data_IF_382347216804
#
_entry.id   IF_382347216804
#
_cell.length_a   1.000
_cell.length_b   1.000
_cell.length_c   1.000
_cell.angle_alpha   90.00
_cell.angle_beta   90.00
_cell.angle_gamma   90.00
#
_symmetry.space_group_name_H-M   'P 1'
#
loop_
_entity.id
_entity.type
_entity.pdbx_description
1 polymer ?
#
# COMPACT_ATOMS: atom_id res chain seq x y z
N UNK A 1 -1.53 19.15 7.56
CA UNK A 1 -0.93 19.22 6.11
C UNK A 1 -1.83 18.14 5.42
N UNK A 2 -1.29 16.67 6.36
CA UNK A 2 -1.87 15.65 5.92
C UNK A 2 -3.05 15.03 5.69
N UNK A 3 -3.76 15.52 7.17
CA UNK A 3 -5.37 15.28 7.39
C UNK A 3 -5.71 16.23 5.66
N UNK A 4 -5.63 17.29 5.41
CA UNK A 4 -6.20 18.01 4.85
C UNK A 4 -6.07 17.70 2.82
N UNK A 5 -5.25 16.62 2.80
CA UNK A 5 -4.88 15.51 1.38
C UNK A 5 -6.22 14.71 1.47
N UNK A 6 -5.88 14.35 3.08
CA UNK A 6 -7.15 13.03 2.80
C UNK A 6 -8.25 13.35 3.00
N UNK A 7 -8.92 14.73 3.64
CA UNK A 7 -9.96 15.26 3.65
C UNK A 7 -9.95 16.25 2.15
N UNK A 8 -9.34 16.66 1.24
CA UNK A 8 -9.74 17.08 0.30
C UNK A 8 -9.84 15.83 -0.55
N UNK A 9 -9.37 14.85 -1.21
CA UNK A 9 -9.59 13.15 -1.41
C UNK A 9 -11.09 13.04 -1.22
N UNK A 10 -11.62 12.93 -0.11
CA UNK A 10 -13.03 12.61 0.09
C UNK A 10 -13.96 13.74 -0.23
N UNK A 11 -13.59 15.11 0.35
CA UNK A 11 -14.44 16.14 -0.21
C UNK A 11 -14.74 15.73 -2.30
N UNK A 12 -13.84 15.69 -2.66
CA UNK A 12 -13.61 15.54 -4.04
C UNK A 12 -14.70 14.50 -4.74
N UNK A 13 -14.51 13.24 -3.71
CA UNK A 13 -15.57 11.90 -3.94
C UNK A 13 -16.97 12.60 -3.76
N UNK A 14 -17.34 13.46 -2.98
CA UNK A 14 -18.75 14.05 -2.94
C UNK A 14 -19.03 15.28 -3.30
N UNK A 15 -17.85 16.05 -4.32
CA UNK A 15 -18.19 16.87 -5.11
C UNK A 15 -18.40 16.61 -6.56
N UNK A 16 -18.10 15.37 -6.92
CA UNK A 16 -17.85 14.15 -7.97
C UNK A 16 -19.49 14.29 -7.92
N UNK A 17 -20.13 13.79 -6.95
CA UNK A 17 -21.72 13.01 -6.77
C UNK A 17 -22.72 14.49 -6.58
N UNK A 18 -22.55 15.72 -6.57
CA UNK A 18 -23.18 17.03 -6.65
C UNK A 18 -23.24 17.29 -8.04
N UNK A 19 -22.38 17.06 -8.70
CA UNK A 19 -21.96 17.22 -10.44
C UNK A 19 -22.54 16.43 -11.57
N UNK A 20 -23.08 15.28 -11.00
CA UNK A 20 -23.79 14.28 -11.72
C UNK A 20 -25.19 14.66 -11.28
N UNK A 21 -25.16 15.73 -12.21
CA UNK A 21 -26.85 16.40 -12.45
C UNK A 21 -26.90 15.34 -13.76
N UNK A 22 -28.37 14.82 -13.65
CA UNK A 22 -28.65 13.97 -14.82
C UNK A 22 -28.19 12.22 -15.10
N UNK A 23 -28.91 11.63 -14.66
CA UNK A 23 -28.80 10.11 -14.68
C UNK A 23 -28.23 9.53 -15.87
N UNK A 24 -27.55 8.68 -15.65
CA UNK A 24 -27.02 7.29 -17.04
C UNK A 24 -27.42 5.84 -16.53
N UNK A 25 -28.10 4.90 -16.41
CA UNK A 25 -28.35 3.58 -16.30
C UNK A 25 -28.31 3.20 -14.61
N UNK A 26 -29.94 3.21 -14.40
CA UNK A 26 -29.98 2.03 -13.40
C UNK A 26 -30.86 2.54 -12.27
N UNK A 27 -32.27 2.10 -11.85
CA UNK A 27 -33.18 2.62 -10.88
C UNK A 27 -32.59 2.71 -8.98
N UNK A 28 -31.14 3.36 -9.34
CA UNK A 28 -30.54 3.00 -7.83
C UNK A 28 -30.49 4.34 -7.55
N UNK A 29 -30.62 4.77 -6.08
CA UNK A 29 -30.67 6.07 -5.73
C UNK A 29 -29.87 6.81 -5.65
N UNK A 30 -29.53 8.20 -5.89
CA UNK A 30 -28.10 8.95 -6.18
C UNK A 30 -27.34 8.28 -5.04
N UNK A 31 -27.75 8.44 -3.44
CA UNK A 31 -26.83 8.26 -2.53
C UNK A 31 -25.89 6.01 -3.53
N UNK A 32 -26.83 5.46 -3.49
CA UNK A 32 -26.14 4.28 -3.79
C UNK A 32 -25.36 4.71 -5.11
N UNK A 33 -25.51 5.48 -5.70
CA UNK A 33 -24.26 5.86 -7.20
C UNK A 33 -23.50 6.62 -6.63
N UNK A 34 -23.25 7.43 -5.32
CA UNK A 34 -22.35 7.84 -4.71
C UNK A 34 -21.14 6.74 -3.99
N UNK A 35 -22.15 6.15 -3.18
CA UNK A 35 -21.41 4.93 -2.98
C UNK A 35 -20.66 3.79 -3.67
N UNK A 36 -21.38 3.41 -4.76
CA UNK A 36 -20.86 2.84 -5.51
C UNK A 36 -19.04 3.49 -5.97
N UNK A 37 -19.38 5.18 -6.56
CA UNK A 37 -18.00 5.83 -6.91
C UNK A 37 -17.23 6.09 -6.00
N UNK A 38 -17.84 5.94 -4.69
CA UNK A 38 -16.78 6.63 -3.80
C UNK A 38 -16.00 4.83 -3.22
N UNK A 39 -16.37 3.65 -3.56
CA UNK A 39 -15.95 2.09 -3.70
C UNK A 39 -15.08 2.13 -4.56
N UNK A 40 -15.03 2.10 -5.63
CA UNK A 40 -14.70 2.01 -7.36
C UNK A 40 -13.17 3.55 -6.86
N UNK A 41 -13.30 4.34 -6.48
CA UNK A 41 -12.14 5.23 -6.63
C UNK A 41 -10.78 4.93 -5.28
N UNK A 42 -11.92 4.50 -4.84
CA UNK A 42 -10.52 4.56 -3.13
C UNK A 42 -9.83 3.23 -3.66
N UNK A 43 -10.84 2.27 -4.71
CA UNK A 43 -10.51 1.05 -4.91
C UNK A 43 -9.20 0.96 -5.71
N UNK A 44 -9.52 1.75 -6.50
CA UNK A 44 -8.77 1.82 -7.74
C UNK A 44 -7.37 2.53 -7.84
N UNK A 45 -7.40 3.70 -6.61
CA UNK A 45 -6.30 4.87 -5.84
C UNK A 45 -5.56 3.60 -4.88
N UNK A 46 -6.04 2.97 -3.79
CA UNK A 46 -5.12 1.86 -3.24
C UNK A 46 -4.20 1.06 -4.30
N UNK A 47 -5.25 0.65 -5.25
CA UNK A 47 -4.62 -0.55 -6.42
C UNK A 47 -3.03 0.44 -6.78
N UNK A 48 -3.81 1.39 -7.40
CA UNK A 48 -2.66 2.02 -7.77
C UNK A 48 -1.85 2.60 -6.99
N UNK A 49 -1.74 3.23 -6.11
CA UNK A 49 -0.83 3.38 -4.76
C UNK A 49 0.50 2.35 -4.44
N UNK A 50 -0.19 1.20 -4.36
CA UNK A 50 0.37 -0.14 -3.73
C UNK A 50 1.01 -0.56 -5.39
N UNK A 51 0.96 -0.60 -6.67
CA UNK A 51 2.01 -1.04 -7.42
C UNK A 51 2.47 -0.26 -8.47
N UNK A 52 1.80 1.05 -8.09
CA UNK A 52 3.31 2.32 -8.77
C UNK A 52 3.94 2.66 -7.21
N UNK A 53 3.45 3.18 -6.83
CA UNK A 53 3.77 3.97 -5.98
C UNK A 53 4.78 3.18 -4.70
N UNK A 54 4.64 2.46 -4.57
CA UNK A 54 5.07 1.21 -3.21
C UNK A 54 6.12 -0.04 -4.39
N UNK A 55 5.19 -0.64 -5.15
CA UNK A 55 5.97 -1.96 -5.33
C UNK A 55 7.00 -1.48 -6.57
N UNK A 56 6.75 -0.77 -7.58
CA UNK A 56 7.11 -0.05 -8.87
C UNK A 56 8.67 1.04 -8.06
N UNK A 57 7.60 1.93 -7.73
CA UNK A 57 8.42 2.91 -7.15
C UNK A 57 9.67 2.55 -6.02
N UNK A 58 9.55 1.14 -5.24
CA UNK A 58 10.45 0.91 -4.78
C UNK A 58 11.57 0.25 -5.39
N UNK A 59 11.09 -0.39 -6.92
CA UNK A 59 11.94 -1.74 -7.59
C UNK A 59 12.97 0.08 -8.36
N UNK A 60 12.40 1.14 -8.99
CA UNK A 60 12.75 1.77 -9.50
C UNK A 60 14.31 2.38 -8.72
N UNK A 61 13.56 3.19 -7.29
CA UNK A 61 14.43 3.77 -5.93
C UNK A 61 15.97 2.41 -5.94
N UNK A 62 15.56 1.33 -5.71
CA UNK A 62 16.77 0.28 -6.00
C UNK A 62 17.31 0.19 -7.07
N UNK A 63 17.03 0.31 -8.12
CA UNK A 63 17.94 0.03 -9.45
C UNK A 63 18.66 1.38 -9.46
N UNK A 64 18.30 2.75 -9.40
CA UNK A 64 18.78 3.81 -9.57
C UNK A 64 19.06 4.66 -8.65
N UNK A 65 18.65 4.80 -6.99
CA UNK A 65 19.40 5.70 -5.78
C UNK A 65 20.71 5.08 -5.79
N UNK A 66 21.42 5.55 -4.34
CA UNK A 66 22.46 5.58 -3.69
C UNK A 66 21.54 4.41 -2.50
N UNK A 67 22.40 3.48 -1.91
CA UNK A 67 21.60 2.54 -1.20
C UNK A 67 21.15 3.33 0.47
N UNK A 68 22.11 4.67 0.73
CA UNK A 68 21.34 5.28 1.70
C UNK A 68 20.63 6.80 1.55
N UNK A 69 20.84 6.83 0.36
CA UNK A 69 19.72 8.08 -0.40
C UNK A 69 18.38 7.03 -0.78
N UNK A 70 18.40 5.63 -1.05
CA UNK A 70 17.15 5.32 -1.74
C UNK A 70 16.03 5.11 -0.41
N UNK A 71 17.18 4.75 0.83
CA UNK A 71 16.50 4.27 2.20
C UNK A 71 15.95 5.75 2.79
N UNK A 72 16.29 6.65 2.79
CA UNK A 72 16.10 7.60 3.31
C UNK A 72 14.67 8.33 2.43
N UNK A 73 14.44 7.93 1.13
CA UNK A 73 13.74 8.55 0.04
C UNK A 73 12.43 7.44 0.84
N UNK A 74 12.60 6.26 0.46
CA UNK A 74 11.65 5.17 1.05
C UNK A 74 11.18 5.53 2.52
N UNK A 75 11.88 6.15 3.72
CA UNK A 75 11.88 6.90 4.78
C UNK A 75 10.75 7.66 4.92
N UNK A 76 10.77 8.32 3.57
CA UNK A 76 9.35 9.31 3.70
C UNK A 76 8.62 8.63 2.60
N UNK A 77 8.24 8.06 1.70
CA UNK A 77 7.10 7.39 0.99
C UNK A 77 6.32 6.83 1.45
N UNK A 78 6.80 5.72 1.98
CA UNK A 78 6.08 4.83 1.88
C UNK A 78 4.96 4.58 3.47
N UNK A 79 5.89 5.61 4.49
CA UNK A 79 4.38 5.61 5.37
C UNK A 79 3.41 6.10 4.74
N UNK A 80 3.67 7.45 3.94
CA UNK A 80 2.67 7.90 3.23
C UNK A 80 1.68 7.39 2.09
N UNK A 81 2.42 6.53 1.89
CA UNK A 81 1.69 5.86 0.72
C UNK A 81 0.56 4.47 1.37
N UNK A 82 1.43 3.66 2.56
CA UNK A 82 0.82 3.25 3.38
C UNK A 82 -0.71 3.84 4.04
N UNK A 83 -0.66 5.01 4.78
CA UNK A 83 -1.36 5.27 5.05
C UNK A 83 -2.58 5.63 4.14
N UNK A 84 -2.40 6.04 2.94
CA UNK A 84 -3.21 6.28 1.85
C UNK A 84 -4.50 5.22 1.91
N UNK A 85 -3.33 4.20 1.33
CA UNK A 85 -3.72 2.75 0.91
C UNK A 85 -5.11 2.49 2.27
N UNK A 86 -4.22 2.03 3.30
CA UNK A 86 -5.12 1.64 4.48
C UNK A 86 -6.19 2.60 4.96
N UNK A 87 -6.61 4.11 4.45
CA UNK A 87 -7.85 4.62 4.10
C UNK A 87 -8.63 4.27 2.99
N UNK A 88 -7.81 4.44 2.29
CA UNK A 88 -8.77 4.20 0.74
C UNK A 88 -9.13 2.30 1.01
N UNK A 89 -8.30 1.69 1.13
CA UNK A 89 -9.13 0.02 1.42
C UNK A 89 -10.13 0.36 2.16
N UNK A 90 -9.89 1.03 3.51
CA UNK A 90 -11.29 0.99 4.17
C UNK A 90 -12.39 1.62 4.20
N UNK A 91 -12.08 2.69 3.36
CA UNK A 91 -13.78 3.78 2.33
C UNK A 91 -14.39 2.59 1.51
N UNK A 92 -12.74 1.88 0.66
CA UNK A 92 -13.89 0.84 -0.26
C UNK A 92 -14.49 -0.34 0.53
N UNK A 93 -14.26 -0.87 1.36
CA UNK A 93 -14.28 -2.02 2.17
C UNK A 93 -15.77 -1.87 2.84
N UNK A 94 -15.82 -0.35 3.59
CA UNK A 94 -16.81 -0.38 4.59
C UNK A 94 -17.93 0.44 3.06
N UNK A 95 -18.43 0.86 1.81
CA UNK A 95 -18.91 1.39 0.83
C UNK A 95 -19.57 0.16 0.26
N UNK A 96 -18.36 -1.46 -0.32
CA UNK A 96 -19.41 -2.49 0.02
C UNK A 96 -19.76 -2.79 0.77
N UNK A 97 -19.42 -2.64 1.97
CA UNK A 97 -20.47 -3.18 3.17
C UNK A 97 -21.82 -2.71 2.98
N UNK A 98 -21.91 -1.34 2.92
CA UNK A 98 -22.95 -0.92 2.69
C UNK A 98 -24.04 -1.09 1.75
N UNK A 99 -23.81 -1.31 0.54
CA UNK A 99 -24.03 -1.47 -0.70
C UNK A 99 -24.40 -3.11 -0.55
N UNK A 100 -24.13 -4.17 0.02
CA UNK A 100 -24.84 -5.72 0.91
C UNK A 100 -25.65 -5.41 1.97
N UNK A 101 -25.67 -4.72 2.63
CA UNK A 101 -27.02 -4.22 3.72
C UNK A 101 -28.62 -4.81 2.97
N UNK A 102 -29.34 -5.70 3.76
CA UNK A 102 -29.13 -6.37 4.81
C UNK A 102 -27.85 -7.78 4.74
N UNK A 103 -26.75 -8.10 5.25
CA UNK A 103 -25.97 -8.96 5.07
C UNK A 103 -26.60 -10.43 4.96
N UNK A 104 -27.40 -10.70 5.51
CA UNK A 104 -28.52 -12.01 5.37
C UNK A 104 -28.58 -12.61 3.95
N UNK A 105 -28.67 -11.65 3.07
CA UNK A 105 -29.15 -11.46 2.25
C UNK A 105 -27.87 -11.64 1.17
N UNK A 106 -26.84 -11.39 1.57
CA UNK A 106 -25.44 -11.43 0.91
C UNK A 106 -25.03 -12.69 0.63
N UNK A 107 -24.53 -12.55 -0.37
CA UNK A 107 -24.29 -14.00 -1.49
C UNK A 107 -23.14 -14.67 -0.52
N UNK A 108 -22.79 -16.15 -0.49
CA UNK A 108 -21.06 -16.71 0.01
C UNK A 108 -20.31 -15.79 -0.56
N UNK A 109 -20.24 -15.49 -1.94
CA UNK A 109 -18.83 -14.56 -2.61
C UNK A 109 -18.90 -13.14 -2.25
N UNK A 110 -19.84 -12.66 -2.01
CA UNK A 110 -19.95 -10.64 -1.25
C UNK A 110 -19.27 -11.16 -0.04
N UNK A 111 -19.67 -12.26 0.92
CA UNK A 111 -18.72 -12.30 1.97
C UNK A 111 -17.69 -12.76 2.01
N UNK A 112 -17.39 -13.50 1.17
CA UNK A 112 -16.06 -14.02 0.98
C UNK A 112 -15.12 -12.29 0.57
N UNK A 113 -15.50 -11.82 -0.07
CA UNK A 113 -15.01 -10.21 -0.81
C UNK A 113 -14.79 -9.33 0.24
N UNK A 114 -15.85 -9.06 0.93
CA UNK A 114 -15.71 -8.37 2.14
C UNK A 114 -14.81 -8.43 3.16
N UNK A 115 -14.32 -9.93 3.62
CA UNK A 115 -13.29 -10.55 4.18
C UNK A 115 -12.23 -9.98 3.82
N UNK A 116 -11.78 -10.40 2.20
CA UNK A 116 -10.71 -10.38 1.73
C UNK A 116 -10.37 -8.82 1.81
N UNK A 117 -11.28 -7.53 1.46
CA UNK A 117 -10.69 -5.89 1.69
C UNK A 117 -10.61 -6.17 3.14
N UNK A 118 -11.65 -6.28 4.26
CA UNK A 118 -10.91 -6.19 5.56
C UNK A 118 -9.59 -7.42 6.01
N UNK A 119 -9.12 -8.03 5.37
CA UNK A 119 -7.95 -8.59 5.70
C UNK A 119 -6.58 -7.66 4.87
N UNK A 120 -7.18 -7.13 3.68
CA UNK A 120 -6.33 -6.06 3.23
C UNK A 120 -5.87 -4.56 3.79
N UNK A 121 -6.98 -4.12 4.55
CA UNK A 121 -7.03 -3.15 5.36
C UNK A 121 -5.91 -3.62 6.62
N UNK A 122 -6.47 -4.87 6.81
CA UNK A 122 -5.51 -5.38 7.93
C UNK A 122 -3.98 -5.33 7.70
N UNK A 123 -3.36 -5.73 6.49
CA UNK A 123 -2.36 -5.99 5.75
C UNK A 123 -1.22 -4.37 5.77
N UNK A 124 -2.44 -3.14 5.13
CA UNK A 124 -2.21 -2.18 4.82
C UNK A 124 -1.96 -1.43 6.20
N UNK A 125 -2.18 -1.46 7.43
CA UNK A 125 -2.68 -1.04 8.73
C UNK A 125 -1.20 -1.89 9.27
N UNK A 126 -0.42 -3.02 9.42
CA UNK A 126 0.29 -4.07 9.88
C UNK A 126 1.50 -2.82 9.12
N UNK A 127 1.73 -2.86 7.55
CA UNK A 127 2.46 -1.95 6.95
C UNK A 127 2.75 -0.97 7.46
N UNK A 128 1.53 0.06 7.92
CA UNK A 128 1.95 1.23 8.22
C UNK A 128 2.11 1.44 9.57
N UNK A 129 1.95 0.54 10.65
CA UNK A 129 1.69 0.99 12.22
C UNK A 129 3.31 0.11 12.73
N UNK A 130 3.66 -0.72 12.32
CA UNK A 130 4.07 -2.10 12.73
C UNK A 130 5.42 -2.79 11.66
N UNK A 131 5.25 -2.66 10.46
CA UNK A 131 6.64 -2.94 9.80
C UNK A 131 7.71 -2.51 9.03
N UNK A 132 6.52 -1.21 9.05
CA UNK A 132 7.25 0.05 8.09
C UNK A 132 8.36 0.60 9.05
N UNK A 133 8.00 1.33 10.91
CA UNK A 133 8.80 1.67 11.37
C UNK A 133 10.23 0.81 12.07
N UNK A 134 9.46 -0.48 12.00
CA UNK A 134 10.52 -1.29 12.15
C UNK A 134 11.63 -1.72 11.59
N UNK A 135 11.23 -1.68 10.37
CA UNK A 135 12.33 -1.82 8.83
C UNK A 135 13.02 -0.37 9.05
N UNK A 136 12.28 0.88 9.32
CA UNK A 136 13.29 2.06 9.42
C UNK A 136 14.04 2.11 10.67
N UNK A 137 13.99 1.38 11.72
CA UNK A 137 14.76 1.74 12.80
C UNK A 137 15.96 1.05 12.45
N UNK A 138 15.58 -0.56 12.29
CA UNK A 138 16.86 -1.65 11.40
C UNK A 138 18.11 -1.04 10.81
N UNK A 139 17.06 -0.62 9.49
CA UNK A 139 17.67 0.02 8.44
C UNK A 139 18.58 1.24 8.80
N UNK A 140 17.93 2.20 9.74
CA UNK A 140 19.10 3.38 9.90
C UNK A 140 20.58 2.32 10.53
N UNK A 141 20.26 1.64 11.62
CA UNK A 141 21.30 1.21 12.56
C UNK A 141 22.24 -0.08 11.39
N UNK A 142 21.89 -0.30 10.45
CA UNK A 142 22.66 -0.92 9.13
C UNK A 142 23.31 0.37 8.62
N UNK A 143 22.78 1.37 8.35
CA UNK A 143 23.06 2.22 7.85
C UNK A 143 24.33 3.24 8.31
N UNK A 144 24.57 2.97 9.97
CA UNK A 144 25.59 3.30 10.73
C UNK A 144 26.57 2.39 10.38
N UNK A 145 26.46 1.41 10.58
CA UNK A 145 27.78 0.18 10.33
C UNK A 145 28.35 0.19 8.85
N UNK A 146 27.03 0.07 7.34
CA UNK A 146 28.07 0.92 6.42
C UNK A 146 28.65 1.98 6.49
N UNK A 147 28.51 3.30 7.17
CA UNK A 147 29.52 4.22 6.89
C UNK A 147 30.92 4.02 7.77
N UNK A 148 30.84 3.32 8.55
CA UNK A 148 31.94 2.78 10.01
C UNK A 148 32.66 2.36 8.59
N UNK A 149 32.35 1.06 7.57
CA UNK A 149 33.01 0.48 6.40
C UNK A 149 33.46 1.50 5.36
N UNK A 150 32.50 2.22 5.08
CA UNK A 150 32.86 3.41 3.84
C UNK A 150 32.08 2.88 3.08
N UNK A 151 31.07 2.15 3.18
CA UNK A 151 30.24 1.52 1.84
C UNK A 151 28.56 2.38 1.94
N UNK A 152 27.92 2.35 0.91
CA UNK A 152 26.09 2.52 1.36
C UNK A 152 26.53 4.30 0.41
N UNK A 153 26.68 4.47 -0.38
CA UNK A 153 27.05 5.73 -1.01
C UNK A 153 26.38 4.87 -2.63
N UNK A 154 27.22 3.88 -3.08
CA UNK A 154 27.38 3.43 -4.34
C UNK A 154 25.56 3.17 -4.84
N UNK A 155 25.64 3.59 -5.96
CA UNK A 155 24.77 3.06 -6.57
C UNK A 155 24.10 1.43 -6.86
N UNK A 156 22.48 1.44 -6.50
CA UNK A 156 21.78 0.17 -7.54
C UNK A 156 22.49 -1.33 -7.28
N UNK A 157 22.85 -1.85 -7.94
CA UNK A 157 23.67 -3.37 -7.66
C UNK A 157 24.95 -3.09 -6.99
N UNK A 158 25.48 -2.23 -7.32
CA UNK A 158 26.65 -2.10 -6.76
C UNK A 158 27.05 -1.70 -5.06
N UNK A 159 26.03 -0.98 -4.97
CA UNK A 159 25.75 -0.70 -3.23
C UNK A 159 25.25 -2.43 -2.54
N UNK A 160 24.48 -3.14 -3.28
CA UNK A 160 24.17 -4.41 -2.57
C UNK A 160 24.89 -4.88 -3.30
N UNK A 161 26.12 -5.43 -4.07
CA UNK A 161 26.95 -6.07 -4.20
C UNK A 161 28.06 -5.95 -3.00
N UNK A 162 28.62 -4.53 -3.12
CA UNK A 162 29.38 -4.23 -1.69
C UNK A 162 28.96 -4.36 -0.56
N UNK A 163 27.71 -4.33 -0.43
CA UNK A 163 27.16 -4.64 1.24
C UNK A 163 27.59 -6.11 1.40
N UNK A 164 27.31 -6.91 0.27
CA UNK A 164 27.24 -8.46 0.31
C UNK A 164 28.58 -9.11 0.58
N UNK A 165 29.89 -8.51 -0.48
CA UNK A 165 30.80 -8.65 -0.07
C UNK A 165 31.17 -8.45 1.26
N UNK A 166 31.29 -6.90 1.90
CA UNK A 166 31.43 -6.69 3.19
C UNK A 166 31.19 -7.28 4.15
N UNK A 167 30.01 -7.99 3.99
CA UNK A 167 29.53 -8.90 4.96
C UNK A 167 29.56 -10.14 5.17
N UNK A 168 30.52 -10.17 4.29
CA UNK A 168 31.54 -11.87 4.65
C UNK A 168 32.75 -11.86 5.42
N UNK A 169 33.29 -10.72 5.52
CA UNK A 169 34.23 -10.45 6.30
C UNK A 169 34.04 -10.02 8.07
N UNK A 170 32.63 -9.27 7.24
CA UNK A 170 32.44 -8.08 8.81
C UNK A 170 31.02 -8.64 9.88
N UNK A 171 31.42 -9.33 10.94
CA UNK A 171 31.04 -9.51 11.49
C UNK A 171 29.21 -8.93 12.08
N UNK A 172 29.85 -7.69 12.32
CA UNK A 172 28.57 -6.54 12.30
C UNK A 172 27.46 -6.27 11.29
N UNK A 173 28.23 -6.36 10.32
CA UNK A 173 27.32 -5.77 9.15
C UNK A 173 26.48 -7.53 8.75
N UNK A 174 27.04 -8.64 8.88
CA UNK A 174 25.97 -9.71 8.50
C UNK A 174 25.41 -9.59 9.17
N UNK A 175 25.25 -9.20 10.78
CA UNK A 175 24.13 -9.53 12.54
C UNK A 175 23.36 -8.20 11.54
N UNK A 176 23.67 -7.39 11.25
CA UNK A 176 22.56 -5.71 10.58
C UNK A 176 21.91 -6.46 9.97
N UNK A 177 22.51 -7.11 8.74
CA UNK A 177 21.70 -7.48 7.39
C UNK A 177 20.56 -8.12 7.67
N UNK A 178 20.79 -9.49 9.07
CA UNK A 178 20.08 -10.73 9.29
C UNK A 178 18.67 -9.52 9.89
N UNK A 179 19.40 -9.05 10.68
CA UNK A 179 18.12 -8.04 11.52
C UNK A 179 17.30 -7.20 10.42
N UNK A 180 17.83 -6.60 9.66
CA UNK A 180 16.86 -6.17 8.24
C UNK A 180 16.30 -7.05 7.63
N UNK A 181 16.89 -7.87 7.46
CA UNK A 181 15.95 -8.70 6.44
C UNK A 181 14.69 -9.17 7.13
N UNK A 182 14.70 -9.48 8.06
CA UNK A 182 14.10 -9.93 9.54
C UNK A 182 12.89 -9.17 9.85
N UNK A 183 13.22 -7.71 9.70
CA UNK A 183 12.23 -6.94 9.69
C UNK A 183 11.50 -6.51 8.05
N UNK A 184 12.37 -6.55 7.07
CA UNK A 184 11.74 -6.24 5.63
C UNK A 184 11.02 -7.04 5.25
N UNK A 185 11.50 -8.08 5.65
CA UNK A 185 10.62 -9.51 4.50
C UNK A 185 9.25 -9.61 4.94
N UNK A 186 8.73 -9.57 6.59
CA UNK A 186 7.00 -9.52 6.47
C UNK A 186 6.42 -8.30 6.23
N UNK A 187 7.19 -7.27 5.94
CA UNK A 187 6.59 -6.12 5.42
C UNK A 187 6.29 -5.96 4.25
N UNK A 188 7.32 -6.97 3.14
CA UNK A 188 7.25 -6.99 1.71
C UNK A 188 6.14 -8.28 1.38
N UNK A 189 5.95 -9.01 2.66
CA UNK A 189 4.70 -10.39 2.28
C UNK A 189 3.48 -9.24 2.46
N UNK A 190 3.14 -8.81 3.17
CA UNK A 190 2.04 -7.81 3.72
C UNK A 190 1.37 -7.19 2.33
N UNK A 191 3.08 -6.29 1.85
CA UNK A 191 2.49 -5.61 0.65
C UNK A 191 1.97 -6.56 -0.31
N UNK A 192 2.42 -7.45 -0.71
CA UNK A 192 1.91 -8.50 -1.70
C UNK A 192 0.41 -9.14 -1.42
N UNK A 193 0.34 -9.37 -0.49
CA UNK A 193 -0.67 -9.88 -0.03
C UNK A 193 -2.27 -8.72 -0.04
N UNK A 194 -1.73 -7.32 0.35
CA UNK A 194 -2.43 -6.23 -0.35
C UNK A 194 -2.57 -6.33 -1.41
N UNK A 195 -2.06 -6.53 -2.36
CA UNK A 195 -1.96 -6.61 -3.72
C UNK A 195 -2.74 -7.49 -4.55
N UNK A 196 -2.22 -8.48 -3.74
CA UNK A 196 -3.50 -9.96 -4.27
C UNK A 196 -4.85 -10.03 -3.84
N UNK A 197 -5.47 -8.86 -2.69
CA UNK A 197 -6.29 -9.00 -2.14
C UNK A 197 -7.22 -7.58 -2.95
N UNK A 198 -6.75 -6.71 -2.87
CA UNK A 198 -7.06 -5.38 -4.38
C UNK A 198 -7.22 -5.91 -5.73
N UNK A 199 -6.56 -6.52 -6.27
CA UNK A 199 -6.16 -7.00 -7.16
C UNK A 199 -7.51 -8.59 -7.77
N UNK A 200 -7.90 -9.01 -6.63
CA UNK A 200 -8.64 -10.48 -6.25
C UNK A 200 -10.20 -10.08 -6.34
N UNK A 201 -10.39 -8.73 -5.79
CA UNK A 201 -11.54 -8.08 -5.99
C UNK A 201 -11.85 -7.41 -7.08
N UNK A 202 -10.83 -6.79 -7.37
CA UNK A 202 -11.18 -6.02 -8.79
C UNK A 202 -11.30 -7.10 -9.73
N UNK A 203 -10.98 -8.15 -9.71
CA UNK A 203 -11.28 -9.49 -11.05
C UNK A 203 -12.68 -9.85 -10.50
N UNK A 204 -13.21 -9.53 -8.96
CA UNK A 204 -14.54 -10.23 -9.09
C UNK A 204 -15.54 -8.77 -9.23
N UNK A 205 -14.99 -7.77 -9.12
CA UNK A 205 -15.89 -6.20 -10.12
C UNK A 205 -15.84 -6.70 -11.18
N UNK A 206 -14.90 -6.77 -11.62
CA UNK A 206 -14.86 -7.18 -13.69
C UNK A 206 -15.71 -7.79 -14.42
N UNK A 207 -15.87 -8.96 -13.39
CA UNK A 207 -16.93 -10.45 -13.55
C UNK A 207 -18.16 -9.61 -13.56
N UNK A 208 -18.70 -8.44 -12.54
CA UNK A 208 -20.08 -7.89 -12.51
C UNK A 208 -20.37 -7.07 -13.68
N UNK A 209 -19.27 -6.50 -14.00
CA UNK A 209 -20.12 -5.50 -15.30
C UNK A 209 -20.80 -6.12 -16.73
N UNK A 210 -21.50 -5.09 -16.79
CA UNK A 210 -22.36 -4.85 -17.81
C UNK A 210 -21.68 -4.23 -18.92
N UNK A 211 -21.10 -4.81 -20.11
CA UNK A 211 -20.10 -4.11 -21.41
C UNK A 211 -20.53 -4.32 -22.22
#
# INVERSE_FOLDING_TARGET
MWLLFVSAFVLFATVGVALSRDGLVGSSSPAATAVKAAHLLFLATSLGATIWAILVGGLVMFLHLPRHTMGRLRGKVFPVCFALNAACTAVSAAAFAWLRHPWEEATADERRQLALLIATVGFDLANLLLFTPRTLKVMQERHIVERGLGIGNQGSLDGWRSNARASMSDASLAAANKRFRAAHIPSAVALLASISGLATHSWYLAGKLAL
#
